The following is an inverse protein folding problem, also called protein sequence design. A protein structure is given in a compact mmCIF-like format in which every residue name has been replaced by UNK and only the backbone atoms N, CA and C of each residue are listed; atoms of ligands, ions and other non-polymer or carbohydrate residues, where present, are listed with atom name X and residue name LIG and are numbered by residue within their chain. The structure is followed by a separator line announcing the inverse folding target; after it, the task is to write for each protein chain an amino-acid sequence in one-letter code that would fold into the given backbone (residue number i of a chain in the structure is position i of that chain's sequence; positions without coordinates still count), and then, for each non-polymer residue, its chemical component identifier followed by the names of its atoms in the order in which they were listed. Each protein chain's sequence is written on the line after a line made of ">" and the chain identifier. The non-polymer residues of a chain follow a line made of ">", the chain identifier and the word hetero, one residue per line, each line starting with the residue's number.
data_IF_733344850613
#
_entry.id   IF_733344850613
#
_cell.length_a   1.000
_cell.length_b   1.000
_cell.length_c   1.000
_cell.angle_alpha   90.00
_cell.angle_beta   90.00
_cell.angle_gamma   90.00
#
_symmetry.space_group_name_H-M   'P 1'
#
loop_
_entity.id
_entity.type
_entity.pdbx_description
1 polymer ?
#
# COMPACT_ATOMS: atom_id res chain seq x y z
N UNK A 1 -4.06 10.60 9.13
CA UNK A 1 -4.27 12.06 10.31
C UNK A 1 -4.32 11.80 11.38
N UNK A 2 -4.54 10.32 12.11
CA UNK A 2 -4.40 10.01 13.56
C UNK A 2 -2.75 10.83 14.09
N UNK A 3 -1.57 10.12 13.21
CA UNK A 3 -0.57 10.78 13.78
C UNK A 3 0.02 12.31 13.71
N UNK A 4 -0.76 13.32 12.94
CA UNK A 4 -0.09 14.57 12.93
C UNK A 4 -1.01 15.26 13.36
N UNK A 5 -2.16 14.67 14.11
CA UNK A 5 -2.89 15.16 15.14
C UNK A 5 -2.60 14.94 16.56
N UNK A 6 -1.43 14.18 16.79
CA UNK A 6 -1.20 13.40 17.90
C UNK A 6 0.37 13.71 18.44
N UNK A 7 0.88 14.14 16.82
CA UNK A 7 2.46 14.83 16.86
C UNK A 7 2.99 13.62 16.69
N UNK A 8 2.77 11.84 17.08
CA UNK A 8 3.74 10.71 16.85
C UNK A 8 3.50 9.93 16.90
N UNK A 9 3.77 8.39 16.29
CA UNK A 9 3.28 7.39 15.66
C UNK A 9 3.50 6.32 16.44
N UNK A 10 3.08 5.69 16.78
CA UNK A 10 3.43 4.27 17.31
C UNK A 10 5.11 3.84 17.27
N UNK A 11 5.24 4.10 15.97
CA UNK A 11 7.40 3.98 16.49
C UNK A 11 8.14 5.44 16.21
N UNK A 12 7.03 6.37 16.79
CA UNK A 12 8.22 7.40 17.41
C UNK A 12 7.56 8.96 17.25
N UNK A 13 8.30 10.14 17.55
CA UNK A 13 7.55 11.50 16.70
C UNK A 13 7.64 11.71 15.01
N UNK A 14 6.41 12.64 14.86
CA UNK A 14 6.56 12.85 13.13
C UNK A 14 7.28 14.47 13.11
N UNK A 15 7.98 14.45 11.87
CA UNK A 15 8.63 15.10 11.78
C UNK A 15 7.98 17.00 12.17
N UNK A 16 9.03 17.47 13.32
CA UNK A 16 8.59 18.95 13.38
C UNK A 16 7.41 20.11 12.78
N UNK A 17 8.14 19.97 11.80
CA UNK A 17 7.72 21.16 10.71
C UNK A 17 6.15 20.59 9.99
N UNK A 18 6.06 19.11 10.37
CA UNK A 18 4.27 19.04 10.52
C UNK A 18 3.84 18.99 11.56
N UNK A 19 4.11 19.30 12.66
CA UNK A 19 3.11 19.35 13.90
C UNK A 19 2.05 20.85 13.67
N UNK A 20 2.23 21.84 12.79
CA UNK A 20 1.45 22.34 12.72
C UNK A 20 0.84 22.40 11.49
N UNK A 21 0.71 21.46 10.58
CA UNK A 21 0.44 21.51 8.85
C UNK A 21 -1.40 21.52 9.49
N UNK A 22 -1.79 22.60 8.06
CA UNK A 22 -3.15 22.18 7.88
C UNK A 22 -3.30 21.28 6.83
N UNK A 23 -4.07 20.21 7.21
CA UNK A 23 -4.42 19.25 6.38
C UNK A 23 -5.97 19.31 6.32
N UNK A 24 -5.70 18.71 4.41
CA UNK A 24 -6.95 18.75 4.09
C UNK A 24 -7.73 17.69 3.29
N UNK A 25 -8.26 16.56 4.25
CA UNK A 25 -8.57 15.51 3.67
C UNK A 25 -9.46 15.58 2.56
N UNK A 26 -9.59 14.77 1.77
CA UNK A 26 -10.94 14.94 0.51
C UNK A 26 -10.67 13.50 -0.54
N UNK A 27 -11.94 13.38 -0.82
CA UNK A 27 -12.17 11.95 -1.20
C UNK A 27 -13.83 12.14 -2.14
N UNK A 28 -14.07 11.35 -2.84
CA UNK A 28 -15.23 11.33 -3.45
C UNK A 28 -16.37 11.68 -3.11
N UNK A 29 -17.39 12.10 -2.98
CA UNK A 29 -17.56 13.38 -4.31
C UNK A 29 -16.96 14.72 -4.65
N UNK A 30 -16.07 14.77 -3.19
CA UNK A 30 -15.61 15.79 -3.69
C UNK A 30 -14.49 16.46 -4.39
N UNK A 31 -13.62 15.13 -4.75
CA UNK A 31 -12.81 15.55 -5.46
C UNK A 31 -12.38 13.97 -6.42
N UNK A 32 -12.81 13.94 -7.40
CA UNK A 32 -12.61 12.61 -8.16
C UNK A 32 -11.12 12.74 -9.31
N UNK A 33 -10.34 12.11 -8.88
CA UNK A 33 -9.13 11.90 -9.30
C UNK A 33 -8.60 12.16 -10.42
N UNK A 34 -9.73 11.57 -11.26
CA UNK A 34 -9.97 10.64 -12.51
C UNK A 34 -10.51 11.94 -13.59
N UNK A 35 -10.56 13.03 -13.03
CA UNK A 35 -11.37 14.44 -13.24
C UNK A 35 -10.40 15.89 -13.60
N UNK A 36 -9.75 15.96 -14.53
CA UNK A 36 -8.34 16.68 -14.73
C UNK A 36 -8.84 18.19 -14.51
N UNK A 37 -10.08 18.78 -14.62
CA UNK A 37 -10.72 20.13 -14.63
C UNK A 37 -10.81 20.03 -12.65
N UNK A 38 -11.19 19.16 -12.32
CA UNK A 38 -11.83 19.23 -10.73
C UNK A 38 -10.30 18.74 -10.12
N UNK A 39 -9.25 18.32 -10.40
CA UNK A 39 -8.37 18.17 -9.86
C UNK A 39 -7.17 19.60 -9.87
N UNK A 40 -7.02 20.30 -11.04
CA UNK A 40 -6.37 21.63 -11.71
C UNK A 40 -7.26 22.52 -10.89
N UNK A 41 -8.38 22.67 -10.60
CA UNK A 41 -9.14 23.63 -10.17
C UNK A 41 -8.90 23.76 -8.37
N UNK A 42 -9.15 22.45 -8.02
CA UNK A 42 -8.81 22.41 -6.18
C UNK A 42 -7.23 22.65 -5.48
N UNK A 43 -6.45 21.62 -6.62
CA UNK A 43 -4.51 22.57 -6.28
C UNK A 43 -4.72 23.66 -6.49
N UNK A 44 -5.10 24.58 -7.51
CA UNK A 44 -4.73 26.14 -7.89
C UNK A 44 -5.05 26.57 -6.51
N UNK A 45 -6.37 26.44 -6.25
CA UNK A 45 -7.18 27.37 -4.79
C UNK A 45 -6.70 26.66 -3.53
N UNK A 46 -6.24 25.36 -3.26
CA UNK A 46 -5.37 24.98 -1.58
C UNK A 46 -4.47 25.69 -1.98
N UNK A 47 -3.77 25.42 -2.72
CA UNK A 47 -1.85 25.27 -2.97
C UNK A 47 -1.30 24.91 -2.19
N UNK A 48 -1.52 23.65 -1.87
CA UNK A 48 -0.88 22.86 -1.15
C UNK A 48 0.81 22.09 -1.13
N UNK A 49 1.54 22.66 0.05
CA UNK A 49 2.64 22.07 -0.09
C UNK A 49 3.27 20.51 -0.89
N UNK A 50 2.31 19.51 -0.05
CA UNK A 50 2.14 17.96 -0.43
C UNK A 50 1.15 17.71 -0.63
N UNK A 51 0.88 16.77 -1.79
CA UNK A 51 -0.21 16.60 -2.18
C UNK A 51 0.28 14.53 -1.73
N UNK A 52 -0.67 13.99 -0.94
CA UNK A 52 -0.80 12.53 -0.48
C UNK A 52 -1.94 12.03 -0.95
N UNK A 53 -1.67 11.48 -2.31
CA UNK A 53 -2.26 9.94 -3.13
C UNK A 53 -2.36 8.64 -2.75
N UNK A 54 -3.44 8.39 -1.92
CA UNK A 54 -3.83 7.03 -1.34
C UNK A 54 -4.80 6.87 -1.74
N UNK A 55 -5.82 7.65 -2.69
CA UNK A 55 -6.93 6.77 -4.21
C UNK A 55 -6.27 5.77 -5.34
N UNK A 56 -7.28 5.02 -4.83
CA UNK A 56 -6.78 3.80 -6.57
C UNK A 56 -8.04 2.86 -6.25
N UNK A 57 -8.13 2.14 -7.54
CA UNK A 57 -9.08 1.34 -7.47
C UNK A 57 -8.02 -0.05 -7.11
N UNK A 58 -8.67 -0.38 -5.94
CA UNK A 58 -8.12 -1.81 -5.57
C UNK A 58 -7.92 -3.17 -5.43
N UNK A 59 -9.37 -3.46 -5.77
CA UNK A 59 -10.17 -4.58 -6.23
C UNK A 59 -9.34 -5.51 -7.33
N UNK A 60 -8.14 -5.82 -6.96
CA UNK A 60 -7.57 -6.77 -7.96
C UNK A 60 -8.15 -7.37 -8.99
N UNK A 61 -9.06 -8.58 -8.51
CA UNK A 61 -9.96 -9.54 -9.45
C UNK A 61 -10.83 -8.39 -9.97
N UNK A 62 -11.80 -7.07 -9.77
CA UNK A 62 -12.43 -6.00 -10.04
C UNK A 62 -11.34 -5.45 -11.46
N UNK A 63 -10.39 -5.59 -11.30
CA UNK A 63 -9.83 -4.52 -12.88
C UNK A 63 -9.45 -5.38 -13.56
N UNK A 64 -10.07 -7.42 -13.45
CA UNK A 64 -9.73 -7.59 -14.33
C UNK A 64 -10.97 -7.19 -15.38
N UNK A 65 -12.29 -7.11 -15.23
CA UNK A 65 -13.23 -7.22 -15.60
C UNK A 65 -13.66 -5.26 -15.80
N UNK A 66 -13.07 -4.44 -14.81
CA UNK A 66 -13.43 -3.30 -15.19
C UNK A 66 -12.21 -2.39 -15.48
N UNK A 67 -11.33 -2.54 -16.75
CA UNK A 67 -9.95 -2.28 -17.09
C UNK A 67 -10.29 -0.56 -17.00
N UNK A 68 -11.13 -0.12 -17.92
CA UNK A 68 -11.04 1.33 -17.76
C UNK A 68 -11.26 2.07 -16.86
N UNK A 69 -12.02 1.60 -15.88
CA UNK A 69 -12.23 2.10 -14.24
C UNK A 69 -11.26 1.84 -13.83
N UNK A 70 -10.91 0.68 -13.58
CA UNK A 70 -8.86 0.50 -12.80
C UNK A 70 -8.19 1.86 -13.82
N UNK A 71 -7.96 2.05 -14.91
CA UNK A 71 -7.16 2.88 -15.65
C UNK A 71 -7.46 4.23 -14.91
N UNK A 72 -8.53 4.58 -15.11
CA UNK A 72 -9.34 6.10 -14.78
C UNK A 72 -8.55 6.65 -13.31
N UNK A 73 -8.55 5.39 -12.49
CA UNK A 73 -8.00 5.90 -11.52
C UNK A 73 -7.05 5.27 -11.07
N UNK A 74 -6.26 4.56 -11.17
CA UNK A 74 -4.64 4.24 -11.27
C UNK A 74 -3.84 5.04 -11.89
N UNK A 75 -4.16 5.13 -12.89
CA UNK A 75 -3.04 5.91 -14.26
C UNK A 75 -3.49 7.28 -14.28
N UNK A 76 -4.80 7.24 -14.99
CA UNK A 76 -4.99 8.92 -15.47
C UNK A 76 -5.42 9.77 -13.89
N UNK A 77 -5.74 9.17 -12.80
CA UNK A 77 -5.61 9.95 -11.90
C UNK A 77 -4.49 10.60 -11.11
N UNK A 78 -3.64 9.64 -10.96
CA UNK A 78 -2.06 10.09 -10.72
C UNK A 78 -1.55 10.97 -11.64
N UNK A 79 -1.71 11.14 -13.26
CA UNK A 79 -1.10 11.34 -14.07
C UNK A 79 -1.76 12.84 -13.77
N UNK A 80 -2.97 13.30 -13.55
CA UNK A 80 -3.62 14.36 -13.40
C UNK A 80 -3.16 15.51 -12.15
N UNK A 81 -3.19 14.44 -11.06
CA UNK A 81 -2.72 15.33 -9.89
C UNK A 81 -0.70 15.48 -10.15
N UNK A 82 0.24 14.87 -10.79
CA UNK A 82 0.83 14.92 -11.02
C UNK A 82 1.87 16.18 -12.06
N UNK A 83 0.40 16.58 -12.81
CA UNK A 83 0.26 18.13 -13.84
C UNK A 83 0.61 18.86 -13.22
N UNK A 84 -1.05 18.95 -11.98
CA UNK A 84 -1.36 20.31 -11.23
C UNK A 84 -0.56 20.37 -10.00
N UNK A 85 0.05 19.16 -9.73
CA UNK A 85 1.10 19.21 -8.47
C UNK A 85 2.30 20.22 -9.21
N UNK A 86 2.96 19.68 -10.09
CA UNK A 86 4.07 20.76 -10.95
C UNK A 86 3.61 22.08 -10.97
N UNK A 87 2.76 22.25 -11.49
CA UNK A 87 2.37 23.86 -12.08
C UNK A 87 2.33 24.57 -10.39
N UNK A 88 1.93 23.85 -9.54
CA UNK A 88 1.96 25.06 -8.02
C UNK A 88 3.11 24.86 -7.66
N UNK A 89 4.27 24.19 -7.95
CA UNK A 89 5.52 23.19 -7.04
C UNK A 89 5.23 22.83 -5.94
N UNK A 90 4.34 22.11 -5.65
CA UNK A 90 4.20 20.48 -4.92
C UNK A 90 4.75 19.51 -5.02
N UNK A 91 4.94 19.02 -3.70
CA UNK A 91 5.44 17.39 -3.70
C UNK A 91 4.02 16.51 -3.88
N UNK A 92 4.35 15.83 -4.99
CA UNK A 92 3.62 14.63 -4.99
C UNK A 92 3.89 13.55 -4.40
N UNK A 93 3.29 12.42 -3.27
CA UNK A 93 3.36 11.08 -2.95
C UNK A 93 2.65 10.29 -2.93
N UNK A 94 2.86 9.45 -3.92
CA UNK A 94 1.80 8.19 -4.88
C UNK A 94 1.99 7.28 -4.22
N UNK A 95 1.32 6.24 -3.76
CA UNK A 95 0.82 5.33 -3.47
C UNK A 95 0.74 4.15 -4.10
N UNK A 96 2.00 3.07 -4.31
CA UNK A 96 1.88 2.08 -5.21
C UNK A 96 1.66 0.85 -4.79
N UNK A 97 2.57 -0.22 -5.55
CA UNK A 97 2.20 -1.95 -5.02
C UNK A 97 3.28 -2.56 -5.64
N UNK A 98 3.44 -3.61 -4.91
CA UNK A 98 5.12 -4.69 -4.81
C UNK A 98 3.83 -5.44 -6.09
N UNK A 99 2.41 -5.23 -6.53
CA UNK A 99 1.98 -5.98 -7.81
C UNK A 99 2.87 -5.29 -9.20
N UNK A 100 3.77 -4.33 -9.05
CA UNK A 100 4.38 -3.60 -10.29
C UNK A 100 5.37 -4.82 -11.26
N UNK A 101 5.46 -5.59 -9.87
CA UNK A 101 6.80 -6.69 -10.56
C UNK A 101 6.03 -8.12 -10.89
N UNK A 102 6.65 -8.95 -11.75
CA UNK A 102 6.39 -9.91 -12.33
C UNK A 102 5.65 -11.23 -11.28
N UNK A 103 6.66 -10.99 -10.51
CA UNK A 103 6.20 -11.92 -9.19
C UNK A 103 7.10 -13.72 -9.25
N UNK A 104 7.92 -13.26 -10.09
CA UNK A 104 9.03 -14.58 -9.99
C UNK A 104 9.83 -14.99 -9.26
N UNK A 105 10.15 -15.88 -8.49
CA UNK A 105 11.09 -16.21 -7.45
C UNK A 105 12.73 -15.19 -7.81
N UNK A 106 13.07 -14.73 -6.89
CA UNK A 106 14.67 -13.97 -7.31
C UNK A 106 15.35 -15.03 -6.57
N UNK A 107 15.61 -16.23 -6.76
CA UNK A 107 16.41 -16.69 -5.87
C UNK A 107 16.21 -16.58 -4.24
N UNK A 108 15.06 -16.16 -3.52
CA UNK A 108 14.51 -15.79 -2.49
C UNK A 108 14.98 -14.62 -2.00
N UNK A 109 15.44 -13.61 -2.69
CA UNK A 109 15.95 -12.50 -2.57
C UNK A 109 14.62 -11.41 -2.79
N UNK A 110 14.91 -10.25 -1.92
CA UNK A 110 13.53 -9.42 -1.67
C UNK A 110 14.27 -7.90 -2.88
N UNK A 111 13.11 -7.78 -3.29
CA UNK A 111 13.17 -7.13 -4.47
C UNK A 111 13.41 -5.51 -4.24
N UNK A 112 14.26 -4.53 -4.66
CA UNK A 112 14.53 -3.86 -4.44
C UNK A 112 13.97 -2.53 -5.03
N UNK A 113 14.49 -1.00 -5.38
CA UNK A 113 13.93 -0.33 -6.53
C UNK A 113 14.64 -0.05 -7.74
N UNK A 114 15.79 -0.80 -7.44
CA UNK A 114 16.08 -1.22 -9.27
C UNK A 114 16.04 -2.39 -9.96
N UNK A 115 14.80 -3.35 -9.26
CA UNK A 115 14.50 -4.13 -10.19
C UNK A 115 13.58 -3.80 -11.08
N UNK A 116 13.27 -4.63 -12.43
CA UNK A 116 12.45 -3.95 -13.05
C UNK A 116 11.37 -4.53 -13.19
N UNK A 117 10.15 -3.86 -12.80
CA UNK A 117 8.44 -4.08 -12.60
C UNK A 117 8.08 -4.45 -14.55
N UNK A 118 7.81 -5.55 -14.22
CA UNK A 118 6.87 -6.32 -15.30
C UNK A 118 5.46 -6.66 -14.77
N UNK A 119 4.31 -6.03 -14.41
CA UNK A 119 3.35 -6.49 -13.82
C UNK A 119 2.52 -8.07 -15.05
N UNK A 120 1.56 -8.43 -13.71
CA UNK A 120 0.61 -9.83 -14.27
C UNK A 120 -0.18 -9.58 -14.34
N UNK A 121 -0.92 -8.94 -13.54
CA UNK A 121 -2.58 -8.39 -13.87
C UNK A 121 -2.60 -6.78 -14.24
N UNK A 122 -3.98 -6.64 -14.26
CA UNK A 122 -4.66 -5.63 -14.91
C UNK A 122 -4.29 -4.46 -13.71
N UNK A 123 -4.71 -4.61 -12.48
CA UNK A 123 -4.10 -4.31 -11.40
C UNK A 123 -2.74 -3.39 -11.61
N UNK A 124 -1.60 -4.11 -11.35
CA UNK A 124 0.15 -4.00 -11.61
C UNK A 124 0.10 -3.14 -12.75
N UNK A 125 -0.42 -3.34 -14.25
CA UNK A 125 -0.09 -2.57 -15.06
C UNK A 125 -0.95 -1.23 -14.97
N UNK A 126 -2.10 -1.21 -14.29
CA UNK A 126 -2.62 0.69 -14.23
C UNK A 126 -1.92 1.18 -13.29
N UNK A 127 -0.98 0.27 -12.19
CA UNK A 127 -0.91 1.29 -11.47
C UNK A 127 0.87 1.46 -11.89
N UNK A 128 1.34 0.58 -12.30
CA UNK A 128 2.66 0.69 -12.84
C UNK A 128 2.87 2.44 -14.39
N UNK A 129 1.72 2.16 -14.70
CA UNK A 129 1.30 3.55 -15.87
C UNK A 129 1.37 4.77 -15.05
N UNK A 130 0.75 4.48 -13.81
CA UNK A 130 0.67 6.03 -13.10
C UNK A 130 1.79 6.14 -12.33
N UNK A 131 2.56 5.42 -11.77
CA UNK A 131 3.75 5.52 -11.38
C UNK A 131 4.79 6.36 -12.62
N UNK A 132 4.96 5.73 -14.09
CA UNK A 132 5.29 6.42 -15.05
C UNK A 132 4.59 7.94 -15.11
N UNK A 133 3.57 8.35 -15.44
CA UNK A 133 3.00 9.35 -15.27
C UNK A 133 3.61 10.18 -14.54
N UNK A 134 3.28 10.14 -13.40
CA UNK A 134 4.22 10.91 -11.92
C UNK A 134 5.30 11.04 -12.05
N UNK A 135 6.55 10.08 -12.52
CA UNK A 135 7.96 10.63 -13.18
C UNK A 135 7.80 11.65 -13.94
N UNK A 136 7.13 10.78 -14.90
CA UNK A 136 7.23 12.25 -16.22
C UNK A 136 6.20 13.53 -15.92
N UNK A 137 5.57 13.82 -15.32
CA UNK A 137 5.25 14.73 -15.08
C UNK A 137 5.06 15.72 -13.91
N UNK A 138 6.13 15.18 -12.81
CA UNK A 138 6.15 15.84 -11.27
C UNK A 138 7.50 15.31 -11.16
N UNK A 139 8.45 16.99 -10.78
CA UNK A 139 9.40 16.78 -10.75
C UNK A 139 9.65 16.35 -8.94
N UNK A 140 8.90 16.71 -8.57
CA UNK A 140 8.97 16.74 -7.15
C UNK A 140 8.23 15.52 -6.20
N UNK A 141 8.11 14.57 -6.79
CA UNK A 141 7.79 13.03 -6.48
C UNK A 141 8.41 12.13 -5.70
N UNK A 142 7.40 11.29 -4.88
CA UNK A 142 7.60 9.89 -4.06
C UNK A 142 6.74 9.17 -4.44
N UNK A 143 7.38 8.37 -5.20
CA UNK A 143 6.29 6.54 -5.28
C UNK A 143 6.61 6.02 -4.29
N UNK A 144 5.58 5.53 -3.42
CA UNK A 144 6.06 4.52 -2.37
C UNK A 144 5.46 3.21 -2.73
N UNK A 145 6.22 2.56 -3.39
CA UNK A 145 5.08 1.11 -3.54
C UNK A 145 5.42 0.25 -2.08
N UNK A 146 4.20 -0.23 -1.69
CA UNK A 146 4.37 -1.30 -0.59
C UNK A 146 3.65 -2.37 -1.07
N UNK A 147 3.07 -3.26 0.55
CA UNK A 147 2.49 -4.48 0.15
C UNK A 147 2.05 -5.13 1.40
N UNK A 148 1.03 -5.90 1.04
CA UNK A 148 -0.20 -6.50 2.34
C UNK A 148 -0.49 -5.49 3.52
N UNK A 149 -1.31 -4.35 2.67
CA UNK A 149 -1.34 -3.52 3.93
C UNK A 149 -2.57 -3.83 4.61
N UNK A 150 -2.06 -3.58 6.19
CA UNK A 150 -3.39 -3.59 6.99
C UNK A 150 -3.44 -2.69 7.89
N UNK A 151 -4.80 -2.55 8.42
CA UNK A 151 -5.07 -1.70 9.75
C UNK A 151 -6.36 -1.44 9.96
N UNK A 152 -6.18 -1.24 11.42
CA UNK A 152 -7.96 -0.98 12.33
C UNK A 152 -8.84 -0.51 11.71
N UNK A 153 -8.36 0.41 10.18
CA UNK A 153 -9.57 0.77 9.68
C UNK A 153 -9.87 0.01 8.02
N UNK A 154 -11.23 0.37 7.84
CA UNK A 154 -11.47 -0.57 6.62
C UNK A 154 -11.25 -1.87 6.19
N UNK A 155 -11.57 -2.36 5.45
CA UNK A 155 -11.37 -3.83 4.83
C UNK A 155 -9.83 -3.91 4.70
N UNK A 156 -9.49 -5.03 5.58
CA UNK A 156 -8.10 -5.59 5.00
C UNK A 156 -8.00 -7.46 4.88
N UNK A 157 -6.80 -8.00 5.07
CA UNK A 157 -6.73 -9.36 4.98
C UNK A 157 -7.12 -9.84 6.52
N UNK A 158 -5.98 -8.81 7.74
CA UNK A 158 -6.22 -9.35 9.07
C UNK A 158 -7.90 -9.26 9.75
N UNK A 159 -8.91 -8.70 9.27
CA UNK A 159 -9.99 -8.08 9.31
C UNK A 159 -10.54 -9.43 8.83
N UNK A 160 -10.78 -9.61 8.14
CA UNK A 160 -11.41 -10.65 6.84
C UNK A 160 -11.14 -11.96 7.63
N UNK A 161 -9.63 -12.59 8.18
CA UNK A 161 -9.01 -13.58 8.66
C UNK A 161 -9.83 -13.73 10.06
N UNK A 162 -10.12 -12.44 10.65
CA UNK A 162 -10.51 -12.84 11.76
C UNK A 162 -12.25 -12.91 11.73
N UNK A 163 -13.16 -12.71 10.63
CA UNK A 163 -14.17 -12.50 10.70
C UNK A 163 -14.40 -14.16 10.30
N UNK A 164 -13.82 -14.44 9.76
CA UNK A 164 -13.80 -15.90 8.67
C UNK A 164 -13.17 -17.08 10.25
N UNK A 165 -12.41 -16.60 10.59
CA UNK A 165 -11.98 -17.50 12.21
C UNK A 165 -12.76 -17.59 13.09
N UNK A 166 -13.67 -16.51 13.52
CA UNK A 166 -14.87 -16.35 14.43
C UNK A 166 -16.19 -17.24 13.78
N UNK A 167 -16.27 -17.85 12.47
CA UNK A 167 -17.38 -18.43 11.92
C UNK A 167 -17.34 -19.55 11.30
N UNK A 168 -15.63 -20.43 11.01
CA UNK A 168 -15.52 -21.39 10.54
C UNK A 168 -14.47 -22.17 11.62
N UNK A 169 -14.78 -23.50 11.65
CA UNK A 169 -14.15 -24.43 12.23
C UNK A 169 -12.17 -24.33 11.70
N UNK A 170 -12.00 -24.27 10.51
CA UNK A 170 -11.20 -24.45 9.92
C UNK A 170 -11.52 -23.48 8.38
N UNK A 171 -10.10 -22.60 8.02
CA UNK A 171 -10.17 -22.11 6.33
C UNK A 171 -8.92 -22.71 5.77
N UNK A 172 -9.06 -22.56 4.43
CA UNK A 172 -7.89 -22.10 3.23
C UNK A 172 -7.03 -21.20 3.03
N UNK A 173 -5.64 -20.96 3.03
CA UNK A 173 -5.44 -20.08 2.86
C UNK A 173 -3.40 -20.35 2.23
N UNK A 174 -3.66 -19.82 0.99
CA UNK A 174 -2.49 -19.86 -0.48
C UNK A 174 -1.11 -19.80 0.67
N UNK A 175 -0.04 -20.82 0.44
CA UNK A 175 1.40 -20.93 0.98
C UNK A 175 2.33 -20.73 0.49
N UNK A 176 2.02 -20.66 -1.11
CA UNK A 176 3.14 -20.51 -2.14
C UNK A 176 3.62 -19.02 -2.65
N UNK A 177 2.41 -17.66 -2.35
CA UNK A 177 3.01 -17.10 -2.34
C UNK A 177 3.65 -15.91 -1.09
N UNK A 178 4.84 -15.38 -1.47
CA UNK A 178 5.64 -14.86 -0.46
C UNK A 178 5.92 -13.19 -0.24
N UNK A 179 5.57 -12.71 0.20
CA UNK A 179 5.68 -11.56 0.48
C UNK A 179 5.83 -10.37 2.14
N UNK A 180 5.71 -9.25 1.79
CA UNK A 180 6.04 -8.78 3.55
C UNK A 180 4.19 -7.75 4.03
N UNK A 181 4.02 -8.36 4.94
CA UNK A 181 2.37 -8.20 5.69
C UNK A 181 3.49 -6.30 6.13
N UNK A 182 2.38 -5.49 5.55
CA UNK A 182 2.95 -4.29 6.14
C UNK A 182 1.75 -3.40 6.92
N UNK A 183 2.35 -2.49 8.57
CA UNK A 183 1.08 -2.01 9.35
C UNK A 183 1.05 -0.74 8.63
N UNK A 184 -0.19 -0.15 8.37
CA UNK A 184 -0.15 1.44 7.57
C UNK A 184 0.08 2.17 9.05
N UNK A 185 0.31 2.08 9.95
CA UNK A 185 0.80 3.22 11.33
C UNK A 185 2.08 3.38 10.87
N UNK A 186 3.02 2.31 9.92
CA UNK A 186 4.44 2.20 9.71
C UNK A 186 4.84 2.75 8.42
N UNK A 187 4.06 2.66 7.81
CA UNK A 187 3.77 3.07 6.26
C UNK A 187 3.31 5.13 6.22
N UNK A 188 2.56 5.44 6.95
CA UNK A 188 2.24 6.52 7.30
C UNK A 188 3.19 7.46 7.87
N UNK A 189 3.69 6.71 9.12
CA UNK A 189 5.27 7.16 9.66
C UNK A 189 6.06 8.12 8.59
N UNK A 190 6.28 6.65 7.52
CA UNK A 190 7.27 6.87 6.60
C UNK A 190 7.04 8.19 5.42
N UNK A 191 5.70 8.20 5.05
CA UNK A 191 4.99 9.16 4.58
C UNK A 191 4.92 10.95 5.16
N UNK A 192 5.33 10.54 6.10
CA UNK A 192 5.07 12.23 6.44
C UNK A 192 6.64 12.25 6.61
N UNK A 193 7.99 11.35 6.92
CA UNK A 193 9.41 11.15 6.68
C UNK A 193 9.31 12.19 5.21
N UNK A 194 9.14 11.32 4.39
CA UNK A 194 9.10 11.63 3.08
C UNK A 194 8.63 13.26 2.45
N UNK A 195 7.30 13.37 3.37
CA UNK A 195 6.65 14.63 3.04
C UNK A 195 7.79 16.14 3.64
N UNK A 196 8.78 15.63 4.29
CA UNK A 196 9.67 17.00 4.55
C UNK A 196 10.78 16.77 3.89
N UNK A 197 11.22 15.49 3.19
CA UNK A 197 12.68 15.40 2.57
C UNK A 197 12.45 16.05 1.47
N UNK A 198 13.64 16.27 0.66
CA UNK A 198 14.17 16.22 -0.87
C UNK A 198 14.56 14.89 -1.73
N UNK A 199 14.72 14.05 -1.07
CA UNK A 199 15.40 12.88 -1.52
C UNK A 199 14.43 12.23 -2.69
N UNK A 200 13.96 12.68 -3.66
CA UNK A 200 12.26 12.49 -3.93
C UNK A 200 12.97 11.10 -5.16
N UNK A 201 12.03 10.45 -5.55
CA UNK A 201 12.07 9.24 -6.24
C UNK A 201 11.49 8.35 -6.07
N UNK A 202 11.71 7.01 -6.16
CA UNK A 202 11.10 5.40 -5.71
C UNK A 202 11.41 4.80 -4.38
N UNK A 203 10.51 4.27 -3.97
CA UNK A 203 10.50 3.80 -2.15
C UNK A 203 9.75 2.52 -2.41
N UNK A 204 10.37 1.94 -1.98
CA UNK A 204 9.62 0.87 -1.25
C UNK A 204 9.58 1.03 0.08
N UNK A 205 8.31 0.30 0.77
CA UNK A 205 8.00 0.66 2.13
C UNK A 205 7.27 -0.62 2.67
N UNK A 206 7.61 -1.36 2.79
CA UNK A 206 7.03 -2.71 3.85
C UNK A 206 7.17 -3.18 4.95
N UNK A 207 6.57 -4.03 5.55
CA UNK A 207 7.12 -4.39 7.09
C UNK A 207 8.73 -5.10 6.73
N UNK A 208 9.41 -5.44 7.63
CA UNK A 208 10.24 -6.15 7.35
C UNK A 208 10.05 -8.10 7.81
N UNK A 209 10.69 -8.58 7.40
CA UNK A 209 10.11 -10.11 7.04
C UNK A 209 9.46 -10.75 5.93
N UNK A 210 9.52 -11.80 5.90
CA UNK A 210 9.17 -12.31 4.57
C UNK A 210 8.28 -13.69 5.15
N UNK A 211 7.23 -13.48 4.90
CA UNK A 211 5.83 -14.75 5.04
C UNK A 211 5.14 -15.06 3.84
N UNK A 212 4.37 -16.00 4.26
CA UNK A 212 3.06 -16.84 3.07
C UNK A 212 2.34 -16.08 3.66
N UNK A 213 1.16 -16.17 2.78
CA UNK A 213 -0.16 -15.62 3.34
C UNK A 213 -0.79 -16.25 4.16
N UNK A 214 -0.63 -18.08 4.13
CA UNK A 214 -0.76 -18.75 4.97
C UNK A 214 0.00 -18.62 6.77
N UNK A 215 1.21 -18.47 6.89
CA UNK A 215 1.94 -17.93 7.75
C UNK A 215 1.36 -16.81 8.40
N UNK A 216 0.98 -15.88 7.33
CA UNK A 216 0.21 -14.54 8.04
C UNK A 216 -1.28 -14.67 8.85
N UNK A 217 -1.96 -15.64 8.27
CA UNK A 217 -3.04 -15.73 8.59
C UNK A 217 -3.29 -16.67 9.67
N UNK A 218 -2.15 -17.61 9.69
CA UNK A 218 -1.59 -18.50 11.08
C UNK A 218 -1.40 -17.59 12.65
N UNK A 219 -0.98 -16.78 12.29
CA UNK A 219 -0.39 -15.45 13.29
C UNK A 219 -1.27 -14.65 13.41
N UNK A 220 -2.26 -14.52 12.63
CA UNK A 220 -3.58 -13.34 12.73
C UNK A 220 -4.58 -14.40 14.00
N UNK A 221 -4.46 -16.05 13.34
CA UNK A 221 -5.59 -16.67 14.00
C UNK A 221 -5.03 -16.42 15.73
N UNK A 222 -3.59 -16.64 15.94
CA UNK A 222 -2.95 -16.99 17.63
C UNK A 222 -3.05 -15.40 17.83
N UNK A 223 -2.93 -14.52 17.26
CA UNK A 223 -3.01 -13.16 17.79
C UNK A 223 -4.72 -12.71 17.98
N UNK A 224 -5.35 -13.07 17.78
CA UNK A 224 -6.61 -12.92 17.69
C UNK A 224 -7.20 -14.25 19.14
N UNK A 225 -6.16 -14.90 19.39
CA UNK A 225 -6.90 -15.92 20.27
C UNK A 225 -8.25 -16.92 19.54
N UNK A 226 -8.35 -16.97 18.28
CA UNK A 226 -9.06 -18.08 17.55
C UNK A 226 -8.72 -19.22 17.40
N UNK A 227 -9.38 -20.69 17.39
CA UNK A 227 -9.25 -22.05 17.35
C UNK A 227 -9.43 -22.34 16.08
N UNK A 228 -9.97 -21.47 14.90
CA UNK A 228 -9.96 -21.82 13.95
C UNK A 228 -8.52 -22.55 12.97
N UNK A 229 -8.65 -23.51 12.33
CA UNK A 229 -7.49 -24.12 12.06
C UNK A 229 -7.33 -23.55 10.74
N UNK A 230 -5.76 -22.91 10.13
CA UNK A 230 -5.65 -22.84 8.76
C UNK A 230 -5.25 -23.87 8.26
N UNK A 231 -5.62 -24.20 7.05
CA UNK A 231 -4.95 -25.39 5.87
C UNK A 231 -4.05 -24.82 4.92
N UNK A 232 -3.15 -25.13 4.43
CA UNK A 232 -2.56 -24.35 3.36
C UNK A 232 -3.19 -25.11 1.88
N UNK A 233 -3.32 -24.47 1.08
CA UNK A 233 -3.46 -24.76 -0.11
C UNK A 233 -2.49 -23.95 -1.25
N UNK A 234 -2.14 -24.30 -2.47
CA UNK A 234 -1.44 -24.07 -3.59
C UNK A 234 -1.79 -22.48 -4.53
N UNK A 235 -1.51 -21.71 -5.06
CA UNK A 235 -1.98 -21.01 -5.64
C UNK A 235 -3.13 -21.39 -7.02
N UNK A 236 -2.21 -22.96 -7.18
CA UNK A 236 -2.86 -23.83 -8.40
C UNK A 236 -4.32 -24.10 -7.92
N UNK A 237 -4.11 -25.01 -6.95
CA UNK A 237 -5.56 -25.48 -6.09
C UNK A 237 -6.93 -24.01 -5.74
N UNK A 238 -6.23 -22.57 -5.13
CA UNK A 238 -6.77 -21.66 -5.43
C UNK A 238 -7.28 -21.55 -6.60
N UNK A 239 -6.66 -21.39 -7.38
CA UNK A 239 -7.17 -20.77 -8.76
C UNK A 239 -8.28 -21.67 -9.23
N UNK A 240 -7.68 -23.26 -9.14
CA UNK A 240 -9.07 -24.18 -9.67
C UNK A 240 -10.19 -23.86 -9.19
N UNK A 241 -10.47 -23.81 -7.65
CA UNK A 241 -11.59 -23.13 -7.04
C UNK A 241 -12.12 -22.31 -7.11
N UNK A 242 -11.31 -21.07 -7.62
CA UNK A 242 -11.91 -19.61 -7.64
C UNK A 242 -11.63 -18.95 -9.42
N UNK A 243 -11.97 -19.26 -10.54
CA UNK A 243 -11.59 -19.64 -11.54
C UNK A 243 -11.72 -17.57 -12.21
N UNK A 244 -12.29 -16.94 -11.61
CA UNK A 244 -12.31 -15.33 -11.48
C UNK A 244 -11.10 -14.50 -10.97
N UNK A 245 -10.73 -15.33 -10.17
CA UNK A 245 -9.33 -14.84 -9.33
C UNK A 245 -8.26 -14.52 -10.37
N UNK A 246 -7.63 -13.06 -10.46
CA UNK A 246 -7.02 -12.80 -10.82
C UNK A 246 -5.30 -13.11 -10.65
N UNK A 247 -4.22 -13.36 -11.71
CA UNK A 247 -2.88 -13.73 -11.65
C UNK A 247 -2.23 -12.70 -10.33
N UNK A 248 -1.91 -13.83 -9.40
CA UNK A 248 -0.98 -13.12 -8.20
C UNK A 248 0.04 -13.47 -8.36
N UNK A 249 0.83 -12.29 -7.83
CA UNK A 249 2.90 -12.61 -7.65
C UNK A 249 2.83 -13.66 -6.51
N UNK A 250 3.95 -14.68 -7.26
CA UNK A 250 4.74 -15.76 -6.39
C UNK A 250 5.40 -15.61 -5.40
N UNK A 251 6.08 -14.41 -5.49
CA UNK A 251 7.12 -13.38 -4.84
C UNK A 251 6.82 -12.07 -5.33
N UNK A 252 6.64 -11.78 -4.29
CA UNK A 252 6.62 -10.05 -3.77
C UNK A 252 7.17 -9.22 -2.86
N UNK A 253 7.95 -9.94 -2.06
CA UNK A 253 9.10 -9.62 -1.20
C UNK A 253 9.99 -7.97 -1.68
N UNK A 254 9.63 -7.29 -0.87
CA UNK A 254 10.39 -5.62 -0.99
C UNK A 254 11.11 -5.79 0.08
N UNK A 255 12.37 -4.76 -0.37
CA UNK A 255 13.61 -4.03 0.23
C UNK A 255 13.69 -2.99 0.65
N UNK A 256 13.39 -2.12 1.47
CA UNK A 256 13.65 -0.98 1.95
C UNK A 256 14.71 0.31 1.49
N UNK A 257 15.50 -0.09 0.48
CA UNK A 257 16.68 0.15 0.27
C UNK A 257 16.86 1.91 0.26
N UNK A 258 15.91 2.26 -0.30
CA UNK A 258 15.63 3.78 -0.55
C UNK A 258 15.30 4.30 0.83
N UNK A 259 14.59 3.90 1.65
CA UNK A 259 14.34 4.53 2.76
C UNK A 259 15.46 4.53 3.68
N UNK A 260 16.21 3.16 3.91
CA UNK A 260 17.48 2.85 5.06
C UNK A 260 18.67 3.70 3.96
N UNK A 261 18.28 4.20 3.04
CA UNK A 261 20.19 5.21 2.65
C UNK A 261 19.50 6.78 2.25
N UNK A 262 18.32 7.09 2.90
CA UNK A 262 17.68 8.44 3.13
C UNK A 262 17.47 9.05 4.12
N UNK A 263 15.88 8.82 4.43
CA UNK A 263 15.54 8.96 5.70
C UNK A 263 15.36 8.09 6.56
N UNK A 264 15.88 6.84 6.82
CA UNK A 264 15.80 5.92 7.82
C UNK A 264 14.77 5.17 7.68
N UNK A 265 15.03 3.47 7.63
CA UNK A 265 14.06 2.90 7.65
C UNK A 265 13.44 2.30 9.42
N UNK A 266 12.65 2.68 9.91
CA UNK A 266 12.21 2.58 11.16
C UNK A 266 10.95 1.35 10.80
N UNK A 267 10.91 0.96 9.57
CA UNK A 267 9.48 -0.01 9.17
C UNK A 267 10.10 -1.78 10.59
N UNK A 268 8.52 -2.21 11.17
CA UNK A 268 9.30 -3.53 11.76
C UNK A 268 8.92 -4.54 11.45
N UNK A 269 9.40 -5.50 11.87
CA UNK A 269 9.18 -7.20 11.65
C UNK A 269 8.03 -7.20 11.49
N UNK A 270 6.98 -7.59 10.87
CA UNK A 270 5.46 -7.86 10.08
C UNK A 270 5.30 -8.31 11.50
N UNK A 271 5.59 -9.72 12.34
CA UNK A 271 5.64 -9.87 13.77
C UNK A 271 5.40 -9.07 14.34
N UNK A 272 6.05 -7.97 15.11
CA UNK A 272 5.83 -7.13 16.00
C UNK A 272 4.83 -6.24 15.83
N UNK A 273 4.72 -5.96 14.63
CA UNK A 273 3.89 -5.04 13.89
C UNK A 273 2.45 -5.37 13.82
N UNK A 274 2.24 -6.77 13.94
CA UNK A 274 0.73 -7.66 14.22
C UNK A 274 0.44 -7.77 15.30
N UNK A 275 1.26 -8.05 16.25
CA UNK A 275 1.30 -7.77 17.48
C UNK A 275 1.01 -6.51 18.33
N UNK A 276 1.80 -5.61 17.62
CA UNK A 276 1.09 -4.62 18.13
C UNK A 276 -0.24 -3.43 17.88
N UNK A 277 -0.75 -4.79 16.45
CA UNK A 277 -1.90 -4.53 15.90
C UNK A 277 -3.04 -4.81 16.89
N UNK A 278 -2.74 -6.04 17.73
CA UNK A 278 -3.60 -6.78 18.17
C UNK A 278 -3.90 -5.93 19.78
N UNK A 279 -2.60 -5.54 20.15
CA UNK A 279 -2.88 -4.49 21.41
C UNK A 279 -3.34 -3.54 21.44
N UNK A 280 -3.32 -2.72 20.25
CA UNK A 280 -4.37 -1.52 20.54
C UNK A 280 -5.11 -1.35 19.43
N UNK A 281 -5.81 -2.67 18.82
CA UNK A 281 -7.19 -3.13 18.30
C UNK A 281 -7.99 -2.81 19.20
N UNK A 282 -9.14 -2.25 18.88
CA UNK A 282 -10.48 -2.21 19.50
C UNK A 282 -11.42 -3.40 19.54
N UNK A 283 -11.04 -4.41 18.55
CA UNK A 283 -11.71 -5.36 18.06
C UNK A 283 -13.25 -5.29 17.41
N UNK A 284 -13.06 -3.70 16.74
CA UNK A 284 -14.00 -3.53 15.81
C UNK A 284 -13.72 -4.03 13.96
N UNK A 285 -14.60 -5.31 13.23
CA UNK A 285 -14.53 -5.61 11.83
C UNK A 285 -15.00 -4.82 10.87
#
# INVERSE_FOLDING_TARGET
>A
LKQLREGRSEIGPIPEKLMNATVIPVDLPELDISNYKMVDDFIRRQRPDVIINCAAFTNVDGCETARDAAFKVNAIGPRNLALACEKVNARLIHISTDYVFPGTANGGVALDECAVPAPISAYGQTKLLGEQYVERFCRRHFIVRTAWLYSSYGKNFVKTMIRLGRTHDKITVVNDQLGNPTNAVDLAYHILKLAVSHDYGIYHCTGNGICSWYDFACAIMQGAGLSCKVEPVTSAEYAAANPASASRPAWSALENRMLRCTVGDEMRDWQDALKDFFANWNGEL
#
